data_IF_541068092480
#
_entry.id   IF_541068092480
#
_cell.length_a   1.000
_cell.length_b   1.000
_cell.length_c   1.000
_cell.angle_alpha   90.00
_cell.angle_beta   90.00
_cell.angle_gamma   90.00
#
_symmetry.space_group_name_H-M   'P 1'
#
loop_
_entity.id
_entity.type
_entity.pdbx_description
1 polymer ?
#
# COMPACT_ATOMS: atom_id res chain seq x y z
N UNK A 1 -9.35 11.29 13.84
CA UNK A 1 -8.46 10.29 13.07
C UNK A 1 -7.78 9.00 13.43
N UNK A 2 -7.95 8.86 14.70
CA UNK A 2 -7.60 7.48 14.99
C UNK A 2 -8.32 6.37 14.87
N UNK A 3 -9.69 6.68 14.50
CA UNK A 3 -11.19 5.92 14.08
C UNK A 3 -11.20 5.97 12.39
N UNK A 4 -10.46 6.59 11.91
CA UNK A 4 -10.33 7.09 9.84
C UNK A 4 -8.58 6.07 9.88
N UNK A 5 -8.49 5.99 10.42
CA UNK A 5 -7.34 4.74 10.12
C UNK A 5 -7.03 3.20 10.89
N UNK A 6 -8.04 2.96 11.75
CA UNK A 6 -8.68 1.82 12.07
C UNK A 6 -9.76 1.63 11.01
N UNK A 7 -10.24 2.31 10.32
CA UNK A 7 -11.32 1.86 9.53
C UNK A 7 -10.63 1.58 7.92
N UNK A 8 -9.48 2.11 7.27
CA UNK A 8 -8.14 2.04 6.74
C UNK A 8 -7.56 0.45 6.86
N UNK A 9 -7.46 0.62 7.82
CA UNK A 9 -6.61 -1.01 8.43
C UNK A 9 -7.64 -2.07 8.06
N UNK A 10 -8.78 -2.10 8.67
CA UNK A 10 -9.80 -3.02 8.07
C UNK A 10 -10.30 -3.35 6.66
N UNK A 11 -10.34 -2.40 5.89
CA UNK A 11 -10.38 -2.24 4.59
C UNK A 11 -9.17 -2.71 3.86
N UNK A 12 -7.95 -2.37 4.48
CA UNK A 12 -7.01 -3.06 3.95
C UNK A 12 -6.92 -4.61 3.87
N UNK A 13 -7.13 -4.92 5.60
CA UNK A 13 -7.32 -6.31 6.11
C UNK A 13 -8.43 -7.19 5.42
N UNK A 14 -9.76 -6.63 4.83
CA UNK A 14 -10.60 -7.12 3.91
C UNK A 14 -10.13 -7.40 2.33
N UNK A 15 -9.51 -6.72 2.21
CA UNK A 15 -8.37 -6.36 0.72
C UNK A 15 -7.97 -7.58 0.65
N UNK A 16 -6.80 -7.76 1.97
CA UNK A 16 -6.10 -8.87 1.63
C UNK A 16 -6.95 -10.21 1.62
N UNK A 17 -7.25 -10.07 2.78
CA UNK A 17 -8.64 -11.89 2.54
C UNK A 17 -9.15 -12.08 1.45
N UNK A 18 -9.57 -11.06 0.44
CA UNK A 18 -10.20 -10.57 -0.47
C UNK A 18 -9.32 -11.46 -2.09
N UNK A 19 -8.14 -10.88 -2.10
CA UNK A 19 -6.88 -11.03 -2.68
C UNK A 19 -6.15 -12.84 -2.05
N UNK A 20 -6.38 -12.73 -1.43
CA UNK A 20 -5.67 -14.50 -0.77
C UNK A 20 -7.00 -15.19 -1.32
N UNK A 21 -8.01 -15.52 -1.02
CA UNK A 21 -9.38 -15.98 -1.14
C UNK A 21 -9.41 -15.79 -2.77
N UNK A 22 -8.68 -15.09 -3.81
CA UNK A 22 -9.12 -15.36 -5.42
C UNK A 22 -7.49 -15.95 -5.65
N UNK A 23 -6.48 -15.97 -4.64
CA UNK A 23 -5.37 -16.62 -5.15
C UNK A 23 -5.65 -18.43 -5.02
N UNK A 24 -6.66 -18.78 -3.99
CA UNK A 24 -7.01 -19.86 -3.89
C UNK A 24 -8.04 -20.24 -5.22
N UNK A 25 -9.10 -19.43 -4.85
CA UNK A 25 -10.60 -20.07 -5.38
C UNK A 25 -10.62 -19.36 -6.99
N UNK A 26 -9.91 -18.41 -7.91
CA UNK A 26 -9.68 -18.29 -8.97
C UNK A 26 -10.80 -17.14 -9.75
N UNK A 27 -11.74 -16.70 -9.14
CA UNK A 27 -12.90 -16.37 -9.34
C UNK A 27 -12.58 -14.72 -9.04
N UNK A 28 -12.92 -14.07 -10.33
CA UNK A 28 -12.77 -12.60 -10.81
C UNK A 28 -13.64 -11.38 -9.84
N UNK A 29 -14.43 -11.80 -9.16
CA UNK A 29 -15.86 -11.03 -8.25
C UNK A 29 -14.60 -11.03 -6.89
N UNK A 30 -13.87 -12.34 -6.27
CA UNK A 30 -13.42 -11.88 -5.20
C UNK A 30 -11.79 -10.69 -5.67
N UNK A 31 -11.48 -10.49 -6.68
CA UNK A 31 -10.39 -9.69 -7.35
C UNK A 31 -10.91 -8.34 -6.59
N UNK A 32 -12.42 -8.63 -7.74
CA UNK A 32 -13.19 -7.41 -8.13
C UNK A 32 -13.10 -6.50 -6.38
N UNK A 33 -13.65 -7.73 -5.45
CA UNK A 33 -13.98 -7.27 -4.49
C UNK A 33 -12.78 -6.64 -3.32
N UNK A 34 -11.48 -7.17 -3.66
CA UNK A 34 -10.19 -6.89 -2.57
C UNK A 34 -9.78 -5.62 -3.51
N UNK A 35 -10.06 -5.19 -4.51
CA UNK A 35 -9.43 -4.12 -5.41
C UNK A 35 -10.64 -2.78 -4.76
N UNK A 36 -11.82 -2.99 -4.96
CA UNK A 36 -12.86 -1.95 -4.07
C UNK A 36 -13.10 -1.86 -3.13
N UNK A 37 -12.43 -2.81 -1.79
CA UNK A 37 -11.89 -2.44 -0.57
C UNK A 37 -10.96 -1.90 -0.38
N UNK A 38 -9.59 -2.29 -0.92
CA UNK A 38 -8.15 -1.46 -1.14
C UNK A 38 -8.67 -0.19 -1.55
N UNK A 39 -9.58 0.08 -2.33
CA UNK A 39 -9.61 1.63 -2.99
C UNK A 39 -10.26 2.32 -1.98
N UNK A 40 -11.44 1.62 -1.96
CA UNK A 40 -12.32 2.15 -0.49
C UNK A 40 -11.26 3.10 0.89
N UNK A 41 -10.25 1.63 1.35
CA UNK A 41 -9.06 2.27 2.05
C UNK A 41 -8.83 3.00 1.67
N UNK A 42 -8.10 3.16 0.56
CA UNK A 42 -7.06 4.30 0.07
C UNK A 42 -7.56 5.92 0.08
N UNK A 43 -8.91 6.12 0.15
CA UNK A 43 -9.74 7.41 -0.49
C UNK A 43 -9.67 7.71 1.54
N UNK A 44 -9.88 6.71 2.03
CA UNK A 44 -9.78 7.02 3.91
C UNK A 44 -8.70 7.32 4.25
N UNK A 45 -8.06 7.11 3.66
CA UNK A 45 -6.22 6.70 4.39
C UNK A 45 -5.69 8.04 3.81
N UNK A 46 -6.35 8.65 2.04
CA UNK A 46 -5.52 9.82 1.68
C UNK A 46 -6.68 11.16 2.48
N UNK A 47 -7.90 10.66 3.20
CA UNK A 47 -8.35 12.09 3.85
C UNK A 47 -7.50 12.29 5.21
N UNK A 48 -7.36 10.87 5.88
CA UNK A 48 -6.01 10.68 6.90
C UNK A 48 -4.72 11.98 6.58
N UNK A 49 -3.72 11.40 5.52
CA UNK A 49 -2.96 12.50 4.96
C UNK A 49 -2.90 13.60 4.21
N UNK A 50 -4.56 13.89 3.66
CA UNK A 50 -4.56 15.37 3.52
C UNK A 50 -4.82 16.33 4.88
N UNK A 51 -6.08 15.85 5.87
CA UNK A 51 -6.16 16.55 7.18
C UNK A 51 -4.70 16.82 7.86
N UNK A 52 -3.73 15.78 7.75
CA UNK A 52 -2.80 15.57 8.02
C UNK A 52 -1.92 17.28 7.45
N UNK A 53 -2.08 17.58 6.48
CA UNK A 53 -1.13 17.84 6.17
C UNK A 53 -1.92 19.64 6.12
N UNK A 54 -2.91 19.88 6.07
CA UNK A 54 -3.73 21.26 6.22
C UNK A 54 -3.66 21.60 7.20
N UNK A 55 -3.40 20.65 8.42
CA UNK A 55 -3.36 20.99 10.20
C UNK A 55 -1.74 21.42 10.13
N UNK A 56 -0.41 20.36 9.31
CA UNK A 56 0.76 20.81 9.99
C UNK A 56 0.85 21.52 9.06
N UNK A 57 0.40 22.24 7.74
CA UNK A 57 1.28 23.02 6.77
C UNK A 57 2.55 22.82 5.56
N UNK A 58 2.77 20.86 6.15
CA UNK A 58 3.85 20.07 5.69
C UNK A 58 3.19 18.89 5.29
N UNK A 59 3.97 18.03 4.64
CA UNK A 59 3.42 16.56 4.42
C UNK A 59 3.84 16.10 5.66
N UNK A 60 2.90 15.05 6.54
CA UNK A 60 2.85 14.51 7.49
C UNK A 60 4.30 13.48 7.30
N UNK A 61 5.25 13.37 7.48
CA UNK A 61 6.52 12.70 8.00
C UNK A 61 7.18 13.34 8.97
N UNK A 62 6.55 13.64 9.95
CA UNK A 62 7.63 14.78 10.79
C UNK A 62 8.15 13.39 12.01
N UNK A 63 7.11 12.45 12.28
CA UNK A 63 7.78 11.23 12.74
C UNK A 63 7.43 9.42 12.48
N UNK A 64 7.64 8.95 13.26
CA UNK A 64 7.41 7.60 12.85
C UNK A 64 5.82 7.09 12.19
N UNK A 65 4.95 7.71 13.08
CA UNK A 65 3.42 6.89 12.68
C UNK A 65 3.51 7.70 11.50
N UNK A 66 3.34 8.65 11.23
CA UNK A 66 3.81 9.34 9.61
C UNK A 66 4.22 9.00 8.79
N UNK A 67 5.23 9.02 9.21
CA UNK A 67 6.28 8.31 7.57
C UNK A 67 5.83 6.82 7.32
N UNK A 68 5.62 6.36 8.31
CA UNK A 68 5.27 5.04 7.75
C UNK A 68 3.24 4.63 7.08
N UNK A 69 2.45 5.91 7.95
CA UNK A 69 1.46 6.05 7.22
C UNK A 69 1.68 6.31 5.81
N UNK A 70 2.27 7.26 5.76
CA UNK A 70 2.84 8.31 4.09
C UNK A 70 3.25 6.92 3.31
N UNK A 71 4.48 5.84 3.49
CA UNK A 71 4.97 4.67 3.08
C UNK A 71 3.64 4.06 2.47
N UNK A 72 2.61 3.57 3.31
CA UNK A 72 1.74 2.80 3.08
C UNK A 72 0.59 3.35 2.35
N UNK A 73 0.51 4.64 2.60
CA UNK A 73 -0.38 5.26 1.24
C UNK A 73 0.44 5.85 -0.53
N UNK A 74 1.66 5.54 -0.55
CA UNK A 74 2.44 5.74 -1.27
C UNK A 74 2.63 4.36 -1.82
N UNK A 75 2.23 3.34 -1.32
CA UNK A 75 2.11 2.21 -2.03
C UNK A 75 1.09 1.49 -2.38
N UNK A 76 -0.20 1.75 -1.23
CA UNK A 76 -1.40 1.75 -1.98
C UNK A 76 -1.48 2.86 -3.47
N UNK A 77 -1.36 3.79 -3.72
CA UNK A 77 -1.72 4.51 -4.53
C UNK A 77 -0.60 3.79 -6.19
N UNK A 78 0.44 3.70 -5.75
CA UNK A 78 1.68 2.66 -6.95
C UNK A 78 1.15 1.76 -7.70
N UNK A 79 0.48 0.94 -6.67
CA UNK A 79 -0.82 -0.25 -6.34
C UNK A 79 -1.81 -0.14 -7.39
N UNK A 80 -2.80 1.01 -6.81
CA UNK A 80 -3.65 1.26 -7.64
C UNK A 80 -3.44 1.79 -9.03
N UNK A 81 -2.57 2.55 -9.36
CA UNK A 81 -1.80 3.09 -10.71
C UNK A 81 -1.37 2.11 -11.39
N UNK A 82 -0.66 0.90 -11.01
CA UNK A 82 -0.40 -0.24 -11.95
C UNK A 82 -1.29 -1.11 -11.74
N UNK A 83 -2.22 -1.17 -11.48
CA UNK A 83 -3.36 -2.33 -11.62
C UNK A 83 -4.20 -1.59 -12.54
N UNK A 84 -4.44 -0.12 -12.58
CA UNK A 84 -5.44 0.39 -13.49
C UNK A 84 -4.42 0.35 -14.97
N UNK A 85 -3.11 1.21 -14.83
CA UNK A 85 -2.61 1.15 -16.63
C UNK A 85 -2.36 -0.49 -16.80
N UNK A 86 -1.71 -1.14 -15.95
CA UNK A 86 -1.65 -2.98 -16.56
C UNK A 86 -2.50 -3.56 -16.63
N UNK A 87 -3.56 -3.51 -15.78
CA UNK A 87 -4.12 -4.91 -15.39
C UNK A 87 -3.61 -6.08 -14.48
N UNK A 88 -2.70 -6.21 -13.50
CA UNK A 88 -2.17 -6.75 -13.45
C UNK A 88 -2.57 -7.18 -11.49
N UNK A 89 -3.89 -7.63 -11.94
CA UNK A 89 -4.48 -8.75 -10.69
C UNK A 89 -3.79 -9.24 -9.74
N UNK A 90 -3.04 -9.73 -9.94
CA UNK A 90 -2.28 -10.73 -9.48
C UNK A 90 -1.43 -10.02 -8.15
N UNK A 91 -0.73 -8.66 -8.61
CA UNK A 91 -0.03 -8.02 -8.20
C UNK A 91 -0.56 -7.71 -6.50
N UNK A 92 -2.06 -7.81 -6.62
CA UNK A 92 -2.68 -7.34 -4.91
C UNK A 92 -2.31 -8.00 -4.07
N UNK A 93 -2.31 -9.67 -4.56
CA UNK A 93 -1.73 -10.90 -3.90
C UNK A 93 -0.34 -10.49 -2.71
N UNK A 94 0.59 -9.87 -3.21
CA UNK A 94 1.60 -8.82 -2.52
C UNK A 94 1.62 -7.53 -1.70
N UNK A 95 0.55 -6.76 -2.63
CA UNK A 95 0.55 -5.80 -2.15
C UNK A 95 -0.52 -5.59 -1.11
N UNK A 96 -1.39 -5.78 -0.82
CA UNK A 96 -2.50 -5.37 0.41
C UNK A 96 -1.80 -6.17 1.39
N UNK A 97 -1.14 -7.60 1.59
CA UNK A 97 -0.94 -8.33 2.91
C UNK A 97 0.49 -6.53 3.38
N UNK A 98 1.16 -6.30 2.69
CA UNK A 98 1.99 -5.50 3.22
C UNK A 98 1.96 -4.29 3.19
N UNK A 99 0.89 -3.76 2.75
CA UNK A 99 0.07 -2.86 2.85
C UNK A 99 -0.61 -2.82 4.07
N UNK A 100 -1.49 -4.33 4.42
CA UNK A 100 -1.95 -4.12 5.87
C UNK A 100 -0.90 -4.46 7.20
N UNK A 101 -0.28 -4.99 6.83
CA UNK A 101 0.99 -5.34 7.61
C UNK A 101 1.67 -3.83 8.34
N UNK A 102 1.86 -2.87 7.07
CA UNK A 102 2.35 -1.05 7.06
C UNK A 102 1.59 -0.68 8.34
N UNK A 103 0.13 -0.80 7.72
CA UNK A 103 -0.51 -0.56 8.94
C UNK A 103 -1.43 -0.56 9.72
N UNK A 104 -1.02 -1.79 10.42
CA UNK A 104 -1.38 -2.81 11.63
C UNK A 104 -0.07 -1.70 12.72
N UNK A 105 1.18 -2.21 11.88
CA UNK A 105 2.46 -0.97 12.78
C UNK A 105 2.06 0.13 12.92
N UNK A 106 1.59 1.42 12.06
CA UNK A 106 1.04 2.36 12.82
C UNK A 106 -0.15 2.62 13.60
N UNK A 107 -1.40 1.96 13.07
CA UNK A 107 -2.23 1.91 14.69
C UNK A 107 -1.66 1.70 15.43
N UNK A 108 -0.31 0.76 16.28
CA UNK A 108 -0.09 0.47 17.16
C UNK A 108 1.21 1.66 17.69
N UNK A 109 1.51 2.84 16.41
CA UNK A 109 2.51 3.62 17.05
C UNK A 109 1.76 4.57 17.80
N UNK A 110 2.37 5.72 18.81
CA UNK A 110 1.88 6.79 19.77
C UNK A 110 2.17 7.77 18.32
N UNK A 111 0.82 8.06 18.27
CA UNK A 111 0.99 9.50 17.58
C UNK A 111 0.94 10.98 18.58
N UNK A 112 2.65 11.07 18.20
CA UNK A 112 3.37 11.94 18.65
C UNK A 112 3.19 13.17 18.04
N UNK A 113 2.90 14.41 18.72
CA UNK A 113 3.08 15.93 18.13
C UNK A 113 3.85 16.05 17.51
N UNK A 114 3.80 16.41 15.91
CA UNK A 114 4.76 16.66 15.26
C UNK A 114 5.88 17.45 15.49
N UNK A 115 7.22 16.71 15.85
CA UNK A 115 8.82 17.30 16.11
C UNK A 115 8.97 18.25 14.86
N UNK A 116 8.26 19.32 14.70
CA UNK A 116 8.60 20.17 13.35
C UNK A 116 9.59 21.51 13.73
N UNK A 117 10.62 20.54 12.67
CA UNK A 117 12.39 21.97 12.26
C UNK A 117 11.70 22.68 11.22
N UNK A 118 11.38 24.13 10.99
CA UNK A 118 10.93 25.12 10.14
C UNK A 118 11.27 24.49 8.58
N UNK A 119 11.75 23.80 8.14
CA UNK A 119 12.87 22.84 7.26
C UNK A 119 11.36 22.67 6.28
N UNK A 120 10.66 21.53 6.88
CA UNK A 120 9.74 21.02 6.05
C UNK A 120 8.77 21.49 5.71
N UNK A 121 8.32 23.01 5.90
CA UNK A 121 7.67 23.26 4.48
C UNK A 121 8.19 24.41 3.56
N UNK A 122 9.20 23.83 2.93
CA UNK A 122 9.84 23.91 1.42
C UNK A 122 9.32 23.68 0.57
N UNK A 123 8.85 23.66 -0.55
CA UNK A 123 8.26 22.74 -1.35
C UNK A 123 9.31 22.03 -2.17
N UNK A 124 10.65 22.32 -2.55
CA UNK A 124 11.46 21.77 -2.70
C UNK A 124 11.91 20.59 -1.84
N UNK A 125 11.45 20.47 -0.70
CA UNK A 125 11.41 19.58 0.44
C UNK A 125 10.24 18.26 0.50
N UNK A 126 9.04 19.12 0.43
CA UNK A 126 7.99 18.30 0.36
C UNK A 126 7.80 17.29 -1.20
N UNK A 127 8.66 18.02 -2.39
CA UNK A 127 8.34 17.43 -3.49
C UNK A 127 9.59 16.05 -3.74
N UNK A 128 10.67 16.43 -2.96
CA UNK A 128 11.94 15.61 -2.58
C UNK A 128 11.10 13.85 -2.23
N UNK A 129 10.92 14.35 -0.74
CA UNK A 129 10.03 13.50 0.37
C UNK A 129 9.06 12.28 -0.47
N UNK A 130 8.14 13.24 -1.39
CA UNK A 130 6.93 12.53 -2.15
C UNK A 130 7.63 11.59 -3.34
N UNK A 131 8.52 12.26 -4.15
CA UNK A 131 9.21 11.40 -4.88
C UNK A 131 10.57 10.40 -4.30
N UNK A 132 10.56 10.34 -3.36
CA UNK A 132 11.27 9.24 -2.94
C UNK A 132 10.28 7.95 -2.23
N UNK A 133 9.16 8.49 -1.46
CA UNK A 133 8.18 7.44 -1.56
C UNK A 133 7.63 6.75 -2.33
N UNK A 134 7.64 7.45 -3.56
CA UNK A 134 6.91 6.94 -4.58
C UNK A 134 7.70 6.02 -5.43
N UNK A 135 9.21 6.32 -5.86
CA UNK A 135 10.40 5.48 -5.68
C UNK A 135 10.35 4.27 -4.99
N UNK A 136 10.19 4.73 -3.61
CA UNK A 136 10.35 3.36 -2.98
C UNK A 136 9.07 2.28 -3.11
N UNK A 137 8.00 2.79 -2.95
CA UNK A 137 6.68 2.16 -3.33
C UNK A 137 7.01 1.40 -4.72
N UNK A 138 7.16 2.19 -5.49
CA UNK A 138 7.50 1.30 -7.28
C UNK A 138 8.54 0.17 -7.04
N UNK A 139 9.72 0.94 -6.34
CA UNK A 139 10.38 -0.67 -6.06
C UNK A 139 10.37 -1.90 -5.32
N UNK A 140 9.40 -1.32 -4.07
CA UNK A 140 8.80 -2.29 -3.36
C UNK A 140 8.10 -3.44 -4.30
N UNK A 141 7.26 -2.27 -5.49
CA UNK A 141 5.96 -3.71 -5.94
C UNK A 141 6.97 -4.14 -7.14
N UNK A 142 7.94 -3.52 -7.60
CA UNK A 142 8.73 -4.15 -8.30
C UNK A 142 9.77 -5.57 -8.17
N UNK A 143 9.80 -5.46 -6.80
CA UNK A 143 10.22 -6.36 -6.14
C UNK A 143 9.66 -7.94 -5.75
N UNK A 144 8.36 -7.61 -5.28
CA UNK A 144 7.14 -8.43 -5.28
C UNK A 144 6.92 -9.02 -6.82
N UNK A 145 6.37 -8.21 -7.90
CA UNK A 145 6.22 -8.23 -8.95
C UNK A 145 7.47 -9.87 -9.37
N UNK A 146 8.61 -9.13 -8.85
CA UNK A 146 9.28 -10.31 -9.34
C UNK A 146 9.74 -11.79 -8.93
N UNK A 147 9.58 -11.76 -7.41
CA UNK A 147 9.27 -12.26 -6.77
C UNK A 147 7.81 -13.56 -7.14
N UNK A 148 6.66 -12.55 -7.34
CA UNK A 148 5.58 -13.50 -7.98
C UNK A 148 5.69 -14.14 -9.30
N UNK A 149 6.95 -13.37 -10.26
CA UNK A 149 6.80 -13.79 -11.42
C UNK A 149 8.02 -15.71 -11.32
N UNK A 150 8.80 -15.07 -10.68
CA UNK A 150 9.51 -16.67 -10.43
C UNK A 150 9.03 -17.95 -9.77
N UNK A 151 7.95 -17.54 -8.96
CA UNK A 151 7.00 -18.41 -8.29
C UNK A 151 6.61 -19.01 -9.91
N UNK A 152 5.80 -18.28 -10.47
CA UNK A 152 4.80 -18.63 -11.53
C UNK A 152 5.64 -19.51 -12.62
N UNK A 153 6.87 -19.05 -12.51
CA UNK A 153 7.69 -19.91 -13.91
C UNK A 153 8.22 -21.18 -13.40
N UNK A 154 8.44 -21.26 -11.79
CA UNK A 154 8.94 -22.83 -11.46
C UNK A 154 7.91 -23.45 -11.03
N UNK A 155 6.41 -22.85 -10.85
CA UNK A 155 5.36 -23.98 -11.19
C UNK A 155 5.19 -24.85 -12.48
N UNK A 156 5.20 -23.47 -13.74
CA UNK A 156 5.24 -24.03 -14.65
C UNK A 156 6.06 -25.28 -15.32
N UNK A 157 7.79 -24.80 -14.51
CA UNK A 157 8.23 -25.73 -15.11
C UNK A 157 8.63 -27.72 -14.31
N UNK A 158 7.92 -27.04 -13.46
CA UNK A 158 7.63 -28.53 -12.28
C UNK A 158 6.50 -29.43 -13.55
N UNK A 159 5.31 -28.53 -13.79
CA UNK A 159 4.39 -28.86 -14.41
C UNK A 159 4.50 -30.09 -15.84
N UNK A 160 5.35 -29.32 -16.65
CA UNK A 160 6.12 -29.64 -17.74
C UNK A 160 6.97 -30.86 -17.20
N UNK A 161 8.24 -31.21 -16.72
CA UNK A 161 8.39 -32.47 -16.06
C UNK A 161 7.83 -33.42 -15.92
N UNK A 162 6.70 -33.44 -14.98
CA UNK A 162 6.43 -34.24 -14.85
C UNK A 162 5.21 -35.23 -16.05
N UNK A 163 4.83 -34.71 -16.90
CA UNK A 163 4.25 -34.71 -18.30
C UNK A 163 5.49 -35.51 -19.19
N UNK A 164 6.59 -35.64 -19.10
CA UNK A 164 7.95 -36.16 -19.63
C UNK A 164 8.37 -37.73 -18.91
#
# INVERSE_FOLDING_TARGET
>A
MESIIFVSVLLYLLSTAGYFAFLFIQKDYLQRAGFFLLLVGFLFHTLTIVYGFIKAGHVPVSNMHETLSFAGWAIAGVFLAIQYKFNLKILGIFAAPILTLIMIVVSQLPNEPPQTTQIFKSFWLISHVTVIFIGEAGFALAGGLGVLYLLQENELKRKTSILL
#
